data_IF_688829579675
#
_entry.id   IF_688829579675
#
_cell.length_a   1.000
_cell.length_b   1.000
_cell.length_c   1.000
_cell.angle_alpha   90.00
_cell.angle_beta   90.00
_cell.angle_gamma   90.00
#
_symmetry.space_group_name_H-M   'P 1'
#
loop_
_entity.id
_entity.type
_entity.pdbx_description
1 polymer ?
#
# COMPACT_ATOMS: atom_id res chain seq x y z
N UNK A 1 -39.41 21.01 -14.03
CA UNK A 1 -38.73 20.52 -14.25
C UNK A 1 -39.06 19.60 -12.72
N UNK A 2 -39.14 18.08 -12.84
CA UNK A 2 -39.39 17.17 -11.80
C UNK A 2 -38.38 17.07 -10.63
N UNK A 3 -38.08 17.14 -9.44
CA UNK A 3 -36.89 16.35 -8.93
C UNK A 3 -36.58 15.02 -9.30
N UNK A 4 -35.29 15.29 -9.76
CA UNK A 4 -34.69 13.65 -9.76
C UNK A 4 -35.38 12.62 -8.07
N UNK A 5 -35.73 11.37 -8.90
CA UNK A 5 -35.65 10.89 -7.22
C UNK A 5 -34.39 10.44 -6.83
N UNK A 6 -34.41 10.75 -5.40
CA UNK A 6 -33.22 10.51 -4.12
C UNK A 6 -33.93 9.27 -3.24
N UNK A 7 -33.38 8.57 -3.49
CA UNK A 7 -32.77 7.67 -2.07
C UNK A 7 -33.02 7.68 -1.10
N UNK A 8 -33.37 7.75 0.00
CA UNK A 8 -32.97 8.16 1.48
C UNK A 8 -32.62 7.02 2.60
N UNK A 9 -31.89 6.76 2.84
CA UNK A 9 -31.71 5.27 3.85
C UNK A 9 -31.49 5.96 4.85
N UNK A 10 -32.24 5.61 6.01
CA UNK A 10 -33.29 5.42 7.40
C UNK A 10 -32.33 4.39 7.96
N UNK A 11 -31.58 4.47 8.79
CA UNK A 11 -31.37 3.26 10.14
C UNK A 11 -32.14 3.54 11.69
N UNK A 12 -32.74 3.24 11.65
CA UNK A 12 -33.71 3.12 13.21
C UNK A 12 -33.16 2.33 13.72
N UNK A 13 -32.20 2.46 14.84
CA UNK A 13 -31.36 1.54 15.68
C UNK A 13 -33.08 1.06 16.89
N UNK A 14 -33.28 -0.47 16.65
CA UNK A 14 -33.80 -1.41 17.69
C UNK A 14 -33.09 -0.81 18.72
N UNK A 15 -34.27 -0.62 20.06
CA UNK A 15 -33.72 -0.57 20.96
C UNK A 15 -33.44 -1.73 21.61
N UNK A 16 -32.58 -2.66 21.17
CA UNK A 16 -32.55 -4.26 22.42
C UNK A 16 -31.82 -3.60 23.76
N UNK A 17 -32.40 -3.85 24.85
CA UNK A 17 -31.97 -4.09 25.77
C UNK A 17 -31.16 -4.89 26.28
N UNK A 18 -30.33 -6.05 25.66
CA UNK A 18 -29.59 -7.11 25.91
C UNK A 18 -28.33 -6.46 25.00
N UNK A 19 -28.00 -5.41 25.00
CA UNK A 19 -26.55 -5.00 24.46
C UNK A 19 -25.24 -6.00 25.50
N UNK A 20 -24.83 -7.33 25.13
CA UNK A 20 -23.48 -7.18 25.47
C UNK A 20 -22.71 -6.45 25.45
N UNK A 21 -22.13 -5.73 26.23
CA UNK A 21 -20.58 -4.75 26.22
C UNK A 21 -20.09 -5.28 24.98
N UNK A 22 -19.87 -3.97 23.85
CA UNK A 22 -19.12 -3.87 22.93
C UNK A 22 -17.64 -4.31 22.60
N UNK A 23 -17.51 -5.57 22.59
CA UNK A 23 -16.02 -6.27 23.37
C UNK A 23 -15.91 -7.19 21.89
N UNK A 24 -15.21 -6.69 21.04
CA UNK A 24 -14.29 -7.05 20.25
C UNK A 24 -14.54 -8.15 19.14
N UNK A 25 -15.36 -9.47 19.54
CA UNK A 25 -15.11 -10.69 19.10
C UNK A 25 -16.31 -10.92 18.32
N UNK A 26 -17.21 -9.64 18.30
CA UNK A 26 -18.82 -10.17 18.20
C UNK A 26 -18.91 -10.11 16.58
N UNK A 27 -17.87 -8.65 16.32
CA UNK A 27 -17.48 -8.44 14.52
C UNK A 27 -17.25 -8.99 13.94
N UNK A 28 -15.23 -9.57 14.40
CA UNK A 28 -15.19 -10.11 12.99
C UNK A 28 -15.53 -11.25 12.63
N UNK A 29 -16.41 -12.35 13.26
CA UNK A 29 -17.68 -13.55 12.86
C UNK A 29 -17.67 -13.12 11.65
N UNK A 30 -18.70 -11.98 11.82
CA UNK A 30 -19.34 -11.66 10.60
C UNK A 30 -18.69 -10.79 9.60
N UNK A 31 -17.26 -10.37 9.51
CA UNK A 31 -15.99 -9.88 8.26
C UNK A 31 -15.93 -11.48 7.78
N UNK A 32 -15.91 -12.57 8.65
CA UNK A 32 -15.12 -13.60 7.81
C UNK A 32 -16.16 -14.77 7.16
N UNK A 33 -17.55 -14.61 7.74
CA UNK A 33 -18.90 -15.00 7.28
C UNK A 33 -19.24 -14.53 5.77
N UNK A 34 -18.69 -12.78 5.31
CA UNK A 34 -18.56 -12.13 4.70
C UNK A 34 -17.59 -12.69 3.33
N UNK A 35 -16.37 -12.78 3.78
CA UNK A 35 -15.11 -13.28 2.83
C UNK A 35 -15.85 -14.89 2.75
N UNK A 36 -16.09 -15.42 3.12
CA UNK A 36 -16.32 -17.19 2.63
C UNK A 36 -17.04 -17.26 2.15
N UNK A 37 -18.31 -16.11 1.91
CA UNK A 37 -19.40 -16.06 0.92
C UNK A 37 -18.47 -16.06 -0.47
N UNK A 38 -18.75 -16.63 -1.16
CA UNK A 38 -18.31 -16.51 -2.78
C UNK A 38 -19.15 -15.87 -4.19
N UNK A 39 -20.63 -15.64 -3.21
CA UNK A 39 -21.28 -14.53 -4.07
C UNK A 39 -20.96 -13.19 -3.82
N UNK A 40 -20.30 -12.84 -2.62
CA UNK A 40 -20.16 -11.62 -2.51
C UNK A 40 -18.91 -11.11 -3.14
N UNK A 41 -19.20 -9.55 -3.71
CA UNK A 41 -18.45 -8.86 -4.85
C UNK A 41 -16.95 -8.65 -3.91
N UNK A 42 -16.13 -8.40 -4.88
CA UNK A 42 -14.43 -8.36 -4.61
C UNK A 42 -14.20 -6.88 -3.36
N UNK A 43 -15.03 -5.97 -4.14
CA UNK A 43 -14.87 -4.41 -3.44
C UNK A 43 -15.20 -4.50 -2.26
N UNK A 44 -16.69 -5.74 -1.54
CA UNK A 44 -16.95 -5.51 -0.07
C UNK A 44 -15.53 -6.71 0.41
N UNK A 45 -15.14 -7.63 -0.22
CA UNK A 45 -14.56 -8.40 0.70
C UNK A 45 -13.01 -7.74 1.08
N UNK A 46 -12.61 -6.42 0.08
CA UNK A 46 -11.33 -5.92 0.27
C UNK A 46 -11.69 -5.35 1.38
N UNK A 47 -12.87 -4.64 1.76
CA UNK A 47 -13.38 -3.58 2.74
C UNK A 47 -13.09 -4.47 4.04
N UNK A 48 -13.85 -5.90 3.91
CA UNK A 48 -13.91 -6.39 5.69
C UNK A 48 -12.28 -6.97 5.38
N UNK A 49 -11.29 -7.25 4.48
CA UNK A 49 -10.15 -7.59 5.09
C UNK A 49 -9.48 -6.53 5.75
N UNK A 50 -9.85 -4.91 5.07
CA UNK A 50 -9.19 -3.81 5.29
C UNK A 50 -9.62 -3.74 6.92
N UNK A 51 -10.67 -4.25 7.07
CA UNK A 51 -11.48 -3.89 8.78
C UNK A 51 -10.84 -5.05 10.00
N UNK A 52 -10.35 -6.43 9.61
CA UNK A 52 -9.81 -7.12 10.05
C UNK A 52 -8.53 -6.75 10.19
N UNK A 53 -7.79 -6.23 9.36
CA UNK A 53 -6.24 -5.78 9.74
C UNK A 53 -6.58 -4.79 10.75
N UNK A 54 -7.01 -3.38 10.56
CA UNK A 54 -7.31 -2.51 11.32
C UNK A 54 -7.35 -2.81 12.63
N UNK A 55 -8.11 -4.12 13.06
CA UNK A 55 -8.47 -4.92 14.21
C UNK A 55 -7.21 -5.79 14.74
N UNK A 56 -6.52 -5.90 13.64
CA UNK A 56 -5.22 -7.13 13.71
C UNK A 56 -5.90 -8.30 14.24
N UNK A 57 -6.80 -8.91 13.38
CA UNK A 57 -7.07 -9.75 13.55
C UNK A 57 -6.25 -11.07 13.40
N UNK A 58 -5.82 -11.85 14.33
CA UNK A 58 -4.87 -13.07 14.27
C UNK A 58 -5.29 -13.87 12.92
N UNK A 59 -6.43 -14.21 12.62
CA UNK A 59 -5.98 -15.37 11.33
C UNK A 59 -6.20 -14.57 10.44
N UNK A 60 -5.94 -13.49 10.23
CA UNK A 60 -5.94 -12.50 9.00
C UNK A 60 -4.47 -12.99 8.39
N UNK A 61 -3.46 -13.36 8.59
CA UNK A 61 -1.82 -13.85 8.08
C UNK A 61 -2.44 -15.23 7.02
N UNK A 62 -2.46 -15.93 7.75
CA UNK A 62 -2.73 -17.34 7.00
C UNK A 62 -3.80 -17.21 6.46
N UNK A 63 -4.94 -16.44 6.70
CA UNK A 63 -5.70 -16.14 5.15
C UNK A 63 -5.12 -15.38 4.12
N UNK A 64 -4.38 -14.51 4.45
CA UNK A 64 -3.29 -14.15 2.98
C UNK A 64 -2.81 -14.45 2.42
N UNK A 65 -2.06 -16.07 3.22
CA UNK A 65 -1.27 -16.89 2.81
C UNK A 65 -2.42 -18.02 1.62
N UNK A 66 -3.81 -18.12 1.82
CA UNK A 66 -4.26 -18.79 1.03
C UNK A 66 -4.73 -17.47 -0.15
N UNK A 67 -5.17 -16.75 -0.03
CA UNK A 67 -5.56 -15.47 -1.45
C UNK A 67 -4.04 -15.34 -1.98
N UNK A 68 -2.39 -15.79 -1.83
CA UNK A 68 -1.68 -15.40 -2.27
C UNK A 68 -1.21 -17.14 -2.89
N UNK A 69 -1.70 -17.94 -2.47
CA UNK A 69 -2.08 -19.37 -3.45
C UNK A 69 -3.15 -19.29 -4.24
N UNK A 70 -4.14 -18.34 -4.69
CA UNK A 70 -5.36 -18.56 -5.08
C UNK A 70 -4.56 -18.64 -6.74
N UNK A 71 -5.46 -19.24 -7.67
CA UNK A 71 -4.96 -18.95 -9.23
C UNK A 71 -5.82 -17.33 -9.63
N UNK A 72 -6.72 -17.22 -8.68
CA UNK A 72 -7.51 -15.94 -9.40
C UNK A 72 -6.05 -14.84 -9.21
N UNK A 73 -6.07 -13.84 -9.96
CA UNK A 73 -4.88 -12.81 -10.02
C UNK A 73 -5.88 -11.85 -9.02
N UNK A 74 -7.33 -11.83 -8.73
CA UNK A 74 -8.15 -10.71 -8.28
C UNK A 74 -8.30 -11.24 -6.66
N UNK A 75 -7.80 -12.04 -6.23
CA UNK A 75 -7.73 -12.73 -5.15
C UNK A 75 -6.33 -12.55 -4.59
N UNK A 76 -5.61 -12.75 -5.45
CA UNK A 76 -3.92 -12.99 -4.91
C UNK A 76 -3.61 -11.61 -4.95
N UNK A 77 -4.14 -10.54 -5.66
CA UNK A 77 -3.82 -8.63 -5.46
C UNK A 77 -4.77 -8.26 -4.33
N UNK A 78 -5.78 -9.08 -3.36
CA UNK A 78 -6.23 -9.15 -2.21
C UNK A 78 -5.33 -9.50 -1.29
N UNK A 79 -4.77 -10.74 -1.34
CA UNK A 79 -3.71 -10.68 -0.48
C UNK A 79 -3.00 -10.13 -0.21
N UNK A 80 -2.11 -10.03 -1.10
CA UNK A 80 -1.03 -8.60 -1.58
C UNK A 80 -1.35 -7.43 -0.75
N UNK A 81 -2.31 -6.75 -1.31
CA UNK A 81 -2.97 -5.23 -0.69
C UNK A 81 -3.29 -5.44 0.97
N UNK A 82 -3.92 -6.78 1.04
CA UNK A 82 -4.23 -6.98 3.16
C UNK A 82 -2.87 -7.04 3.55
N UNK A 83 -1.83 -7.63 3.34
CA UNK A 83 -0.56 -7.88 3.66
C UNK A 83 -0.16 -6.13 3.98
N UNK A 84 -0.24 -5.47 2.82
CA UNK A 84 0.44 -4.28 2.62
C UNK A 84 -0.41 -3.30 3.94
N UNK A 85 -1.87 -3.72 4.17
CA UNK A 85 -2.26 -2.54 5.31
C UNK A 85 -2.31 -3.61 6.48
N UNK A 86 -1.72 -4.72 6.84
CA UNK A 86 -1.27 -5.26 8.06
C UNK A 86 -0.13 -4.67 8.78
N UNK A 87 0.93 -3.88 7.91
CA UNK A 87 1.97 -3.48 8.09
C UNK A 87 3.20 -4.36 9.22
N UNK A 88 2.90 -5.20 9.31
CA UNK A 88 3.48 -5.94 10.70
C UNK A 88 4.90 -6.69 9.87
N UNK A 89 5.96 -7.35 10.83
CA UNK A 89 6.98 -7.77 10.01
C UNK A 89 7.14 -8.70 9.44
N UNK A 90 5.70 -9.68 9.98
CA UNK A 90 5.72 -11.49 9.10
C UNK A 90 4.91 -10.60 8.27
N UNK A 91 4.03 -9.81 7.84
CA UNK A 91 3.29 -9.38 6.57
C UNK A 91 4.36 -8.83 5.54
N UNK A 92 5.42 -8.01 5.95
CA UNK A 92 6.84 -7.71 5.14
C UNK A 92 7.56 -9.01 4.35
N UNK A 93 7.56 -9.61 5.49
CA UNK A 93 8.59 -10.75 5.14
C UNK A 93 7.07 -11.64 3.93
N UNK A 94 6.61 -12.08 4.22
CA UNK A 94 5.40 -12.15 2.88
C UNK A 94 5.67 -11.69 1.44
N UNK A 95 5.19 -10.25 1.72
CA UNK A 95 5.28 -9.47 0.86
C UNK A 95 6.66 -9.69 -0.08
N UNK A 96 8.09 -9.88 0.51
CA UNK A 96 9.32 -9.68 0.27
C UNK A 96 9.06 -11.45 -0.51
N UNK A 97 9.02 -12.20 -0.22
CA UNK A 97 8.81 -13.78 -0.43
C UNK A 97 8.03 -13.75 -1.63
N UNK A 98 6.92 -12.77 -1.63
CA UNK A 98 5.67 -12.79 -2.75
C UNK A 98 6.46 -12.39 -4.35
N UNK A 99 7.45 -10.93 -3.88
CA UNK A 99 7.86 -10.27 -4.95
C UNK A 99 8.80 -11.08 -5.97
N UNK A 100 9.54 -12.45 -4.77
CA UNK A 100 10.60 -12.96 -5.31
C UNK A 100 10.16 -13.71 -6.38
N UNK A 101 8.73 -14.59 -5.91
CA UNK A 101 8.20 -15.43 -6.76
C UNK A 101 7.03 -14.42 -8.20
N UNK A 102 6.95 -13.73 -7.79
CA UNK A 102 6.37 -12.62 -8.82
C UNK A 102 7.33 -12.18 -10.49
N UNK A 103 6.67 -11.82 -11.11
CA UNK A 103 7.14 -11.78 -12.50
C UNK A 103 6.47 -10.56 -13.19
N UNK A 104 6.94 -9.76 -13.89
CA UNK A 104 6.37 -8.62 -14.78
C UNK A 104 5.54 -7.41 -13.92
N UNK A 105 4.30 -6.94 -14.04
CA UNK A 105 3.59 -5.80 -13.18
C UNK A 105 3.20 -6.82 -12.12
N UNK A 106 3.08 -8.04 -11.89
CA UNK A 106 2.77 -8.48 -10.25
C UNK A 106 4.16 -8.04 -9.31
N UNK A 107 5.10 -8.73 -9.74
CA UNK A 107 6.29 -7.90 -9.42
C UNK A 107 6.35 -6.45 -9.02
N UNK A 108 6.03 -5.83 -10.08
CA UNK A 108 6.26 -4.34 -9.56
C UNK A 108 4.90 -3.91 -8.54
N UNK A 109 3.77 -4.19 -8.99
CA UNK A 109 2.45 -4.15 -7.75
C UNK A 109 2.81 -4.46 -6.46
N UNK A 110 4.00 -5.25 -5.99
CA UNK A 110 4.43 -6.21 -4.36
C UNK A 110 5.40 -5.37 -4.02
N UNK A 111 6.24 -4.42 -5.21
CA UNK A 111 7.11 -3.68 -5.15
C UNK A 111 6.79 -2.54 -4.28
N UNK A 112 6.16 -2.04 -5.04
CA UNK A 112 5.04 -0.57 -4.51
C UNK A 112 4.04 -0.97 -3.00
N UNK A 113 3.81 -2.25 -2.75
CA UNK A 113 2.83 -2.13 -1.56
C UNK A 113 4.03 -2.48 -0.65
N UNK A 114 5.48 -2.98 -0.93
CA UNK A 114 6.48 -2.80 0.56
C UNK A 114 7.14 -1.67 0.39
N UNK A 115 6.94 -0.88 -0.94
CA UNK A 115 7.61 0.64 -0.45
C UNK A 115 6.97 1.19 0.66
N UNK A 116 5.52 1.34 0.52
CA UNK A 116 4.62 1.70 1.64
C UNK A 116 4.70 1.68 2.90
N UNK A 117 5.56 0.88 3.18
CA UNK A 117 5.35 -0.15 4.06
C UNK A 117 6.56 -0.10 5.32
N UNK A 118 7.86 -0.33 4.39
CA UNK A 118 9.55 -0.31 4.43
C UNK A 118 9.52 0.44 6.01
N UNK A 119 9.98 -0.88 6.51
CA UNK A 119 11.15 0.12 7.90
C UNK A 119 12.27 -0.56 8.16
N UNK A 120 12.90 0.23 8.64
CA UNK A 120 14.48 0.23 8.75
C UNK A 120 15.07 -1.40 8.33
N UNK A 121 13.92 -2.48 9.32
CA UNK A 121 14.43 -3.86 9.52
C UNK A 121 14.63 -4.33 8.06
N UNK A 122 14.14 -3.93 7.40
CA UNK A 122 14.04 -4.71 5.86
C UNK A 122 14.21 -3.51 4.74
N UNK A 123 15.92 -2.78 5.34
CA UNK A 123 16.00 -2.02 4.11
C UNK A 123 16.97 -2.60 3.32
N UNK A 124 17.90 -3.46 3.87
CA UNK A 124 18.49 -5.00 3.01
C UNK A 124 17.32 -5.61 2.38
N UNK A 125 17.27 -6.12 2.45
CA UNK A 125 16.16 -7.17 1.10
C UNK A 125 14.97 -6.06 0.38
N UNK A 126 14.72 -4.87 0.41
CA UNK A 126 14.41 -3.77 -0.14
C UNK A 126 15.28 -3.13 -1.17
N UNK A 127 16.43 -3.02 -0.85
CA UNK A 127 17.93 -2.63 -1.50
C UNK A 127 17.90 -3.72 -2.80
N UNK A 128 17.34 -4.71 -2.01
CA UNK A 128 17.91 -5.85 -3.65
C UNK A 128 17.11 -5.43 -4.77
N UNK A 129 15.79 -5.65 -3.92
CA UNK A 129 14.32 -5.24 -4.97
C UNK A 129 14.38 -4.51 -5.63
N UNK A 130 14.76 -2.63 -5.53
CA UNK A 130 14.47 -1.61 -5.95
C UNK A 130 15.36 -1.91 -7.51
N UNK A 131 17.02 -2.52 -7.69
CA UNK A 131 17.37 -2.64 -8.36
C UNK A 131 17.09 -2.69 -9.54
N UNK A 132 16.18 -3.78 -9.91
CA UNK A 132 15.31 -3.75 -10.58
C UNK A 132 14.71 -2.82 -11.42
N UNK A 133 14.23 -1.36 -10.70
CA UNK A 133 13.75 -0.92 -10.86
C UNK A 133 14.92 0.46 -11.03
N UNK A 134 16.02 0.63 -10.92
CA UNK A 134 16.85 1.60 -10.43
C UNK A 134 17.73 1.82 -11.94
N UNK A 135 16.97 2.29 -12.60
CA UNK A 135 17.15 3.05 -13.97
C UNK A 135 17.06 4.39 -14.63
N UNK A 136 17.43 5.20 -15.25
CA UNK A 136 16.88 6.33 -15.67
C UNK A 136 15.60 6.59 -16.04
N UNK A 137 14.62 7.15 -15.63
CA UNK A 137 13.21 7.22 -16.15
C UNK A 137 12.33 8.07 -14.78
N UNK A 138 10.90 8.30 -15.16
CA UNK A 138 10.05 8.86 -13.97
C UNK A 138 10.04 7.69 -13.46
N UNK A 139 9.60 7.49 -12.29
CA UNK A 139 8.93 7.16 -11.30
C UNK A 139 8.25 7.62 -10.10
N UNK A 140 6.71 7.17 -9.80
CA UNK A 140 5.87 8.01 -8.90
C UNK A 140 5.89 7.08 -7.39
N UNK A 141 6.56 7.83 -6.61
CA UNK A 141 6.97 7.45 -5.28
C UNK A 141 5.66 7.76 -4.52
N UNK A 142 5.12 8.64 -5.01
CA UNK A 142 4.08 9.66 -3.69
C UNK A 142 3.19 8.87 -2.98
N UNK A 143 3.16 7.31 -2.49
CA UNK A 143 2.75 6.21 -1.38
C UNK A 143 3.94 5.81 -1.03
N UNK A 144 5.26 5.79 -1.46
CA UNK A 144 6.41 5.13 -0.86
C UNK A 144 6.42 5.75 0.44
N UNK A 145 7.13 4.90 1.55
CA UNK A 145 7.37 5.16 2.89
C UNK A 145 8.98 6.15 2.74
N UNK A 146 9.35 7.28 3.72
CA UNK A 146 10.32 7.67 3.45
C UNK A 146 11.73 6.82 3.51
N UNK A 147 11.74 6.07 4.28
CA UNK A 147 12.52 4.40 4.21
C UNK A 147 12.83 4.02 2.90
N UNK A 148 12.04 3.43 2.26
CA UNK A 148 11.96 3.01 0.64
C UNK A 148 12.70 4.41 -0.46
N UNK A 149 12.51 5.17 -0.17
CA UNK A 149 12.75 6.49 -1.24
C UNK A 149 14.49 6.66 -0.66
N UNK A 150 14.58 6.61 0.31
CA UNK A 150 15.97 7.28 0.89
C UNK A 150 16.84 5.90 0.22
N UNK A 151 16.19 4.96 0.33
CA UNK A 151 16.78 3.46 0.37
C UNK A 151 17.29 4.01 -1.37
N UNK A 152 15.84 3.90 -1.92
CA UNK A 152 16.01 3.88 -3.84
C UNK A 152 17.15 5.01 -3.87
N UNK A 153 17.30 5.76 -3.28
CA UNK A 153 18.56 7.17 -3.44
C UNK A 153 19.86 6.61 -3.72
N UNK A 154 19.74 6.01 -2.46
CA UNK A 154 21.09 5.27 -2.14
C UNK A 154 21.67 4.25 -3.38
N UNK A 155 20.44 3.55 -3.71
CA UNK A 155 21.36 2.42 -4.81
C UNK A 155 21.29 2.70 -5.99
N UNK A 156 20.47 4.14 -6.59
CA UNK A 156 20.42 4.87 -7.41
C UNK A 156 22.04 5.59 -7.44
N UNK A 157 22.42 6.20 -6.57
CA UNK A 157 23.56 6.50 -6.29
C UNK A 157 24.71 5.58 -6.42
N UNK A 158 24.60 4.68 -6.14
CA UNK A 158 25.77 3.48 -6.37
C UNK A 158 25.79 3.31 -7.76
N UNK A 159 24.48 3.34 -8.89
CA UNK A 159 24.22 2.73 -9.98
C UNK A 159 25.02 4.46 -11.04
N UNK A 160 25.58 4.94 -10.35
CA UNK A 160 25.75 6.57 -10.71
C UNK A 160 23.81 7.55 -11.35
N UNK A 161 23.21 6.90 -11.23
CA UNK A 161 21.78 7.74 -11.35
C UNK A 161 21.71 9.10 -10.42
N UNK A 162 21.70 10.24 -11.06
CA UNK A 162 21.14 11.22 -9.97
C UNK A 162 19.81 11.31 -10.18
N UNK A 163 19.00 11.27 -8.29
CA UNK A 163 17.49 11.56 -8.37
C UNK A 163 17.62 13.08 -8.09
N UNK A 164 16.46 13.62 -8.79
CA UNK A 164 15.39 15.03 -8.52
C UNK A 164 14.27 14.15 -8.45
N UNK A 165 14.03 15.00 -7.22
CA UNK A 165 12.63 15.02 -6.51
C UNK A 165 11.81 16.05 -7.03
N UNK A 166 10.92 16.13 -8.19
CA UNK A 166 9.74 17.20 -8.32
C UNK A 166 8.50 17.34 -7.28
N UNK A 167 8.54 18.01 -6.53
CA UNK A 167 7.34 18.34 -5.39
C UNK A 167 6.75 19.56 -6.78
N UNK A 168 5.65 18.70 -6.66
CA UNK A 168 4.59 19.88 -7.90
C UNK A 168 4.00 20.65 -6.55
N UNK A 169 4.78 21.72 -6.23
CA UNK A 169 4.22 23.00 -5.53
C UNK A 169 5.42 23.57 -4.93
N UNK A 170 5.86 24.96 -6.23
CA UNK A 170 6.98 26.21 -5.40
C UNK A 170 8.14 25.78 -4.48
N UNK A 171 9.25 26.04 -5.21
CA UNK A 171 10.35 26.51 -5.14
C UNK A 171 10.45 28.11 -6.35
N UNK A 172 10.15 29.21 -5.86
CA UNK A 172 10.10 30.08 -6.31
C UNK A 172 11.75 30.74 -6.90
N UNK A 173 11.49 31.54 -7.74
CA UNK A 173 12.66 32.12 -8.02
C UNK A 173 13.42 32.78 -6.75
N UNK A 174 14.90 32.39 -6.68
CA UNK A 174 15.93 33.62 -6.01
C UNK A 174 16.70 33.32 -7.16
N UNK A 175 16.77 34.52 -8.01
CA UNK A 175 17.90 35.01 -8.59
C UNK A 175 18.71 35.53 -7.62
N UNK A 176 20.21 35.08 -7.70
CA UNK A 176 20.77 35.74 -6.68
C UNK A 176 21.79 36.03 -8.35
N UNK A 177 21.86 37.33 -8.93
CA UNK A 177 22.68 38.37 -9.18
C UNK A 177 23.33 38.26 -8.58
N UNK A 178 24.82 37.56 -8.96
CA UNK A 178 26.21 39.01 -8.33
C UNK A 178 27.12 38.55 -9.57
N UNK A 179 26.67 40.17 -10.41
CA UNK A 179 28.33 41.01 -11.19
C UNK A 179 29.81 40.40 -10.97
N UNK A 180 29.85 39.61 -12.18
CA UNK A 180 31.47 40.24 -12.84
C UNK A 180 31.54 40.00 -13.92
N UNK A 181 31.00 41.20 -14.90
CA UNK A 181 31.50 41.69 -16.44
C UNK A 181 32.66 41.81 -16.27
N UNK A 182 33.14 41.82 -17.86
CA UNK A 182 34.65 41.02 -18.16
C UNK A 182 35.40 42.38 -18.31
N UNK A 183 36.75 41.67 -18.41
CA UNK A 183 38.46 42.62 -18.71
C UNK A 183 38.71 41.69 -19.57
N UNK A 184 38.88 42.07 -20.84
CA UNK A 184 39.57 41.72 -22.09
C UNK A 184 40.34 42.83 -22.39
N UNK A 185 41.06 43.32 -23.42
CA UNK A 185 41.65 42.27 -23.61
C UNK A 185 43.31 41.87 -23.59
#
# INVERSE_FOLDING_TARGET
MSPLPQLRLLSHPVPSDNHPTLHNDADSSRLWDLLRDATVHTVLKKSALKELARRKDPALIEHCDVLLSSESRSDWCLGVSTLSVLATNEAVDRLISTFARSLGEDRIFVLECVASILRADFVRPFSIMVREIARPGELNVSRWSRVAISTLREVCKRFGIETVYEDGVHTSHEAIEDLTLPVDP
#
